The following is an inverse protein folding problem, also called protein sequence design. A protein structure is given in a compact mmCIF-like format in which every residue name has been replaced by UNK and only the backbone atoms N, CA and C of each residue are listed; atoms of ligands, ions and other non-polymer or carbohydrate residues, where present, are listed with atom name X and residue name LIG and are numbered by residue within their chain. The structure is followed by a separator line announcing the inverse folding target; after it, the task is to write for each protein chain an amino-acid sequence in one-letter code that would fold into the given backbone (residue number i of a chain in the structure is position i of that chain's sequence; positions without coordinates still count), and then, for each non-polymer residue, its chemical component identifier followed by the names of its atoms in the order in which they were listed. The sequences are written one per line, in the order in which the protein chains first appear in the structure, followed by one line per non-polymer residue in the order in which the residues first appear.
data_IF_672935982436
#
_entry.id   IF_672935982436
#
_cell.length_a   1.000
_cell.length_b   1.000
_cell.length_c   1.000
_cell.angle_alpha   90.00
_cell.angle_beta   90.00
_cell.angle_gamma   90.00
#
_symmetry.space_group_name_H-M   'P 1'
#
loop_
_entity.id
_entity.type
_entity.pdbx_description
1 polymer ?
#
# COMPACT_ATOMS: atom_id res chain seq x y z
N UNK A 1 80.97 -32.68 18.41
CA UNK A 1 79.77 -33.59 17.12
C UNK A 1 78.32 -33.51 18.17
N UNK A 2 77.69 -32.18 18.09
CA UNK A 2 76.22 -32.80 18.73
C UNK A 2 75.28 -32.54 18.18
N UNK A 3 75.00 -33.63 17.65
CA UNK A 3 73.70 -33.93 16.41
C UNK A 3 72.38 -33.35 17.48
N UNK A 4 71.87 -32.58 17.12
CA UNK A 4 70.61 -32.08 17.76
C UNK A 4 69.49 -32.89 17.04
N UNK A 5 68.63 -33.19 17.91
CA UNK A 5 67.67 -34.15 17.63
C UNK A 5 66.70 -33.27 17.53
N UNK A 6 66.20 -32.45 16.34
CA UNK A 6 65.54 -31.84 15.87
C UNK A 6 64.52 -32.21 15.14
N UNK A 7 63.77 -33.13 15.72
CA UNK A 7 62.47 -33.64 15.43
C UNK A 7 61.23 -32.81 15.57
N UNK A 8 60.81 -32.76 14.82
CA UNK A 8 58.96 -31.73 14.34
C UNK A 8 58.66 -32.82 14.97
N UNK A 9 57.75 -32.63 16.91
CA UNK A 9 57.15 -33.29 17.40
C UNK A 9 55.44 -32.34 17.78
N UNK A 10 54.36 -32.98 17.58
CA UNK A 10 53.64 -32.28 18.95
C UNK A 10 53.78 -32.11 19.93
N UNK A 11 53.59 -30.58 20.65
CA UNK A 11 53.55 -29.72 21.55
C UNK A 11 52.99 -30.50 22.87
N UNK A 12 51.81 -30.85 22.58
CA UNK A 12 50.98 -31.52 23.81
C UNK A 12 51.12 -33.05 23.60
N UNK A 13 51.16 -33.98 22.87
CA UNK A 13 51.31 -34.98 23.60
C UNK A 13 52.48 -35.75 22.62
N UNK A 14 53.57 -35.10 22.13
CA UNK A 14 55.07 -35.59 21.51
C UNK A 14 54.63 -36.38 20.73
N UNK A 15 53.19 -36.74 19.56
CA UNK A 15 53.59 -37.35 18.24
C UNK A 15 54.10 -36.92 17.35
N UNK A 16 54.55 -37.51 16.07
CA UNK A 16 54.99 -37.61 15.05
C UNK A 16 54.65 -36.34 14.40
N UNK A 17 54.78 -35.88 13.11
CA UNK A 17 53.92 -35.09 12.22
C UNK A 17 53.08 -36.54 11.10
N UNK A 18 52.00 -35.75 10.75
CA UNK A 18 51.79 -33.92 10.30
C UNK A 18 51.25 -33.14 11.60
N UNK A 19 51.99 -32.09 11.73
CA UNK A 19 51.57 -31.12 12.47
C UNK A 19 50.71 -29.60 11.95
N UNK A 20 50.07 -29.50 12.42
CA UNK A 20 49.46 -28.38 12.27
C UNK A 20 49.28 -26.88 13.14
N UNK A 21 48.03 -26.50 12.94
CA UNK A 21 48.63 -24.85 13.88
C UNK A 21 49.16 -25.11 15.11
N UNK A 22 50.07 -24.22 15.45
CA UNK A 22 50.40 -24.36 17.40
C UNK A 22 51.66 -25.29 17.33
N UNK A 23 51.82 -26.38 15.64
CA UNK A 23 52.80 -26.95 16.12
C UNK A 23 52.20 -28.48 17.07
N UNK A 24 50.66 -28.84 16.75
CA UNK A 24 49.89 -29.50 16.97
C UNK A 24 49.46 -30.83 16.03
N UNK A 25 49.78 -32.14 16.82
CA UNK A 25 48.94 -33.30 15.74
C UNK A 25 47.47 -32.91 15.65
N UNK A 26 46.88 -33.70 14.29
CA UNK A 26 45.30 -33.74 14.40
C UNK A 26 44.45 -33.54 15.88
N UNK A 27 44.75 -34.84 16.57
CA UNK A 27 44.07 -35.18 17.56
C UNK A 27 44.02 -34.28 18.57
N UNK A 28 45.32 -33.36 18.49
CA UNK A 28 45.06 -32.11 19.61
C UNK A 28 44.72 -31.07 19.10
N UNK A 29 44.86 -30.77 17.88
CA UNK A 29 44.03 -29.46 17.09
C UNK A 29 42.30 -29.62 17.69
N UNK A 30 41.88 -30.91 16.66
CA UNK A 30 40.21 -31.02 17.37
C UNK A 30 40.03 -30.79 18.69
N UNK A 31 40.71 -31.09 19.52
CA UNK A 31 40.56 -30.86 21.08
C UNK A 31 39.98 -29.92 21.40
N UNK A 32 41.03 -28.78 20.67
CA UNK A 32 41.08 -27.16 21.50
C UNK A 32 40.62 -26.20 20.75
N UNK A 33 40.24 -26.61 19.52
CA UNK A 33 39.41 -26.02 18.19
C UNK A 33 38.17 -26.25 18.07
N UNK A 34 37.36 -25.81 18.04
CA UNK A 34 35.56 -25.63 17.71
C UNK A 34 35.59 -24.90 16.24
N UNK A 35 34.93 -25.36 15.56
CA UNK A 35 34.40 -24.63 14.52
C UNK A 35 33.21 -23.93 14.78
N UNK A 36 32.07 -24.17 15.86
CA UNK A 36 31.88 -22.71 15.95
C UNK A 36 31.75 -22.50 17.47
N UNK A 37 30.99 -21.58 18.07
CA UNK A 37 30.67 -21.42 19.47
C UNK A 37 29.18 -20.95 19.24
N UNK A 38 28.67 -22.05 19.90
CA UNK A 38 27.05 -21.69 19.99
C UNK A 38 26.19 -21.46 21.09
N UNK A 39 25.44 -20.02 21.74
CA UNK A 39 25.12 -20.42 23.06
C UNK A 39 23.86 -21.51 23.23
N UNK A 40 24.03 -21.77 24.66
CA UNK A 40 22.26 -22.62 24.71
C UNK A 40 21.14 -21.91 24.14
N UNK A 41 21.02 -20.40 24.37
CA UNK A 41 19.91 -20.09 24.43
C UNK A 41 19.41 -18.55 23.51
N UNK A 42 19.06 -18.45 22.57
CA UNK A 42 18.85 -17.06 21.87
C UNK A 42 17.72 -16.78 22.38
N UNK A 43 17.24 -15.20 22.10
CA UNK A 43 15.93 -15.21 22.16
C UNK A 43 15.17 -14.03 21.20
N UNK A 44 14.00 -14.12 21.08
CA UNK A 44 13.57 -12.94 20.56
C UNK A 44 11.93 -12.59 20.80
N UNK A 45 11.35 -11.66 20.26
CA UNK A 45 10.20 -10.96 20.72
C UNK A 45 9.17 -10.80 19.88
N UNK A 46 7.97 -11.44 20.22
CA UNK A 46 6.82 -11.32 19.09
C UNK A 46 5.86 -10.24 19.34
N UNK A 47 5.15 -9.51 18.62
CA UNK A 47 4.12 -8.38 18.90
C UNK A 47 2.78 -9.84 19.46
N UNK A 48 2.06 -9.53 20.76
CA UNK A 48 0.72 -10.45 20.93
C UNK A 48 -0.29 -10.04 20.03
N UNK A 49 -0.37 -8.83 19.52
CA UNK A 49 -1.22 -8.64 18.99
C UNK A 49 -1.44 -8.73 17.22
N UNK A 50 -0.29 -8.44 16.58
CA UNK A 50 -0.45 -8.49 14.84
C UNK A 50 0.66 -9.45 14.85
N UNK A 51 1.50 -10.00 15.54
CA UNK A 51 2.34 -10.79 15.06
C UNK A 51 3.71 -10.74 14.68
N UNK A 52 4.10 -9.73 14.63
CA UNK A 52 5.42 -8.98 13.86
C UNK A 52 6.86 -9.20 15.02
N UNK A 53 7.84 -9.60 14.51
CA UNK A 53 8.90 -10.58 15.39
C UNK A 53 9.59 -9.23 15.55
N UNK A 54 10.44 -9.07 16.54
CA UNK A 54 11.57 -7.79 16.56
C UNK A 54 12.98 -8.47 16.39
N UNK A 55 13.00 -7.36 15.55
CA UNK A 55 14.71 -8.44 15.22
C UNK A 55 15.22 -6.94 15.02
N UNK A 56 16.05 -6.95 15.84
CA UNK A 56 17.65 -5.61 16.28
C UNK A 56 16.54 -4.23 16.57
N UNK A 57 15.57 -4.58 16.87
CA UNK A 57 14.67 -3.40 16.98
C UNK A 57 13.75 -2.47 15.81
N UNK A 58 14.00 -3.28 15.09
CA UNK A 58 12.87 -3.16 14.05
C UNK A 58 11.63 -4.48 14.26
N UNK A 59 10.14 -4.00 14.06
CA UNK A 59 9.17 -5.12 13.83
C UNK A 59 8.95 -5.05 12.32
N UNK A 60 9.02 -6.90 11.68
CA UNK A 60 8.85 -7.25 10.69
C UNK A 60 8.37 -8.08 10.60
N UNK A 61 7.69 -8.77 9.45
CA UNK A 61 6.57 -9.97 9.25
C UNK A 61 7.78 -10.84 8.22
N UNK A 62 8.41 -12.03 8.93
CA UNK A 62 9.14 -12.82 8.41
C UNK A 62 8.29 -14.26 8.42
N UNK A 63 8.89 -14.96 7.59
CA UNK A 63 8.22 -16.65 7.48
C UNK A 63 9.14 -17.37 8.55
N UNK A 64 8.72 -18.38 9.27
CA UNK A 64 9.21 -18.63 10.25
C UNK A 64 10.98 -19.66 10.19
N UNK A 65 11.04 -20.11 8.91
CA UNK A 65 12.02 -20.44 8.20
C UNK A 65 13.60 -19.06 8.34
N UNK A 66 12.98 -17.71 7.87
CA UNK A 66 13.88 -16.86 7.76
C UNK A 66 14.23 -16.51 9.23
N UNK A 67 12.90 -17.10 10.34
CA UNK A 67 13.56 -16.16 11.40
C UNK A 67 14.56 -17.40 11.99
N UNK A 68 14.92 -18.65 12.27
CA UNK A 68 15.39 -19.47 12.75
C UNK A 68 17.24 -19.41 11.71
N UNK A 69 17.02 -18.66 10.34
CA UNK A 69 17.94 -18.28 9.94
C UNK A 69 18.51 -17.20 10.27
N UNK A 70 18.17 -16.12 10.70
CA UNK A 70 18.49 -14.98 11.45
C UNK A 70 18.76 -14.79 12.97
N UNK A 71 18.12 -15.75 13.64
CA UNK A 71 18.64 -16.12 15.09
C UNK A 71 19.65 -16.89 15.12
N UNK A 72 20.01 -17.69 14.01
CA UNK A 72 21.03 -18.53 14.12
C UNK A 72 22.79 -17.77 13.71
N UNK A 73 22.33 -16.87 12.22
CA UNK A 73 23.69 -15.88 12.26
C UNK A 73 23.87 -14.68 13.53
N UNK A 74 22.92 -14.65 13.92
CA UNK A 74 22.76 -13.66 14.89
C UNK A 74 23.87 -14.29 16.17
N UNK A 75 23.25 -15.18 16.52
CA UNK A 75 23.94 -16.19 17.98
C UNK A 75 25.24 -17.00 17.54
N UNK A 76 25.32 -17.36 16.55
CA UNK A 76 26.47 -18.17 16.29
C UNK A 76 27.87 -17.70 15.57
N UNK A 77 28.88 -17.72 16.56
CA UNK A 77 30.10 -17.71 15.93
C UNK A 77 31.09 -18.45 15.64
N UNK A 78 31.82 -18.32 14.23
CA UNK A 78 32.53 -19.24 13.67
C UNK A 78 33.63 -18.96 14.15
N UNK A 79 34.55 -20.12 14.20
CA UNK A 79 36.24 -19.74 14.22
C UNK A 79 36.63 -18.47 13.62
N UNK A 80 37.50 -17.88 13.40
CA UNK A 80 37.80 -16.54 12.58
C UNK A 80 38.65 -17.33 11.34
N UNK A 81 39.44 -18.41 11.19
CA UNK A 81 39.73 -19.27 10.80
C UNK A 81 38.91 -20.28 9.68
N UNK A 82 38.05 -20.38 9.90
CA UNK A 82 36.56 -21.46 9.23
C UNK A 82 36.62 -20.68 8.28
N UNK A 83 36.89 -21.58 6.82
CA UNK A 83 36.41 -21.74 5.36
C UNK A 83 35.23 -22.58 4.90
N UNK A 84 34.53 -22.61 3.80
CA UNK A 84 33.58 -23.28 3.38
C UNK A 84 32.91 -24.24 4.37
N UNK A 85 32.39 -23.15 5.16
CA UNK A 85 31.11 -23.21 6.45
C UNK A 85 29.42 -23.92 5.65
N UNK A 86 29.30 -24.99 5.95
CA UNK A 86 27.82 -25.47 5.83
C UNK A 86 27.15 -25.57 7.19
N UNK A 87 25.70 -24.82 6.45
CA UNK A 87 25.31 -25.07 8.14
C UNK A 87 23.80 -25.86 7.68
N UNK A 88 23.45 -26.41 8.16
CA UNK A 88 21.86 -27.20 8.36
C UNK A 88 21.35 -26.93 9.35
N UNK A 89 20.13 -27.04 9.65
CA UNK A 89 19.13 -26.65 10.81
C UNK A 89 17.84 -27.46 10.38
N UNK A 90 17.40 -27.79 11.96
CA UNK A 90 16.07 -28.52 12.06
C UNK A 90 15.21 -28.34 13.06
N UNK A 91 14.32 -27.18 13.30
CA UNK A 91 13.61 -26.44 14.22
C UNK A 91 12.54 -28.08 15.13
N UNK A 92 12.47 -28.27 16.23
CA UNK A 92 11.73 -29.11 16.78
C UNK A 92 10.81 -28.07 17.79
N UNK A 93 10.00 -27.75 17.60
CA UNK A 93 8.66 -26.82 18.84
C UNK A 93 8.73 -27.84 19.83
N UNK A 94 9.02 -27.17 21.25
CA UNK A 94 8.41 -27.87 22.40
C UNK A 94 7.48 -26.91 22.93
N UNK A 95 7.21 -26.05 22.53
CA UNK A 95 5.90 -25.34 23.67
C UNK A 95 5.66 -24.00 22.66
N UNK A 96 4.54 -23.67 22.87
CA UNK A 96 4.16 -22.01 22.59
C UNK A 96 5.63 -21.04 22.84
N UNK A 97 6.35 -21.17 23.16
CA UNK A 97 7.51 -20.06 23.86
C UNK A 97 8.98 -21.08 23.36
N UNK A 98 8.76 -22.08 23.23
CA UNK A 98 10.41 -22.73 23.17
C UNK A 98 10.23 -23.71 21.94
N UNK A 99 11.50 -23.44 20.82
CA UNK A 99 12.14 -23.96 20.05
C UNK A 99 13.42 -24.62 20.60
N UNK A 100 13.50 -25.81 19.58
CA UNK A 100 15.13 -26.41 19.82
C UNK A 100 15.36 -26.04 18.21
N UNK A 101 16.53 -25.86 17.99
CA UNK A 101 17.20 -25.59 16.72
C UNK A 101 18.63 -26.69 16.62
N UNK A 102 18.27 -27.59 16.10
CA UNK A 102 19.31 -28.90 15.67
C UNK A 102 19.63 -28.50 14.58
N UNK A 103 21.05 -28.19 15.23
CA UNK A 103 22.21 -28.00 14.05
C UNK A 103 23.51 -28.47 13.47
N UNK A 104 24.01 -28.55 12.29
CA UNK A 104 24.91 -29.56 12.09
C UNK A 104 25.26 -28.24 11.05
N UNK A 105 27.15 -28.87 11.56
CA UNK A 105 27.29 -27.73 10.80
C UNK A 105 29.08 -28.28 10.43
N UNK A 106 29.44 -28.02 8.85
CA UNK A 106 30.33 -28.70 8.59
C UNK A 106 31.43 -27.61 8.36
N UNK A 107 32.94 -27.21 8.26
CA UNK A 107 33.83 -26.23 7.98
C UNK A 107 34.88 -26.83 7.91
N UNK A 108 35.84 -26.05 6.84
CA UNK A 108 37.54 -26.28 6.78
C UNK A 108 38.14 -24.95 7.76
N UNK A 109 39.24 -25.56 9.05
CA UNK A 109 40.26 -24.51 9.61
C UNK A 109 41.47 -25.27 9.26
N UNK A 110 42.39 -24.50 9.04
CA UNK A 110 43.89 -24.79 8.91
C UNK A 110 44.15 -26.37 8.27
N UNK A 111 43.26 -26.66 6.95
CA UNK A 111 42.94 -27.86 5.94
C UNK A 111 42.42 -28.91 6.44
N UNK A 112 41.93 -29.13 8.07
CA UNK A 112 41.04 -30.21 8.79
C UNK A 112 39.51 -30.14 8.29
N UNK A 113 39.04 -30.92 8.04
CA UNK A 113 37.15 -30.78 7.97
C UNK A 113 37.14 -31.27 9.19
N UNK A 114 35.97 -30.37 9.82
CA UNK A 114 35.18 -30.01 11.24
C UNK A 114 33.86 -30.70 10.80
N UNK A 115 32.78 -31.11 11.44
CA UNK A 115 31.50 -32.17 11.43
C UNK A 115 31.27 -31.43 12.96
N UNK A 116 30.46 -30.62 13.18
CA UNK A 116 29.91 -30.52 14.73
C UNK A 116 28.34 -30.55 14.61
N UNK A 117 27.89 -30.77 15.72
CA UNK A 117 26.32 -30.97 16.19
C UNK A 117 26.07 -30.43 16.89
N UNK A 118 25.07 -29.75 17.18
CA UNK A 118 25.08 -28.39 18.19
C UNK A 118 23.19 -27.99 18.04
N UNK A 119 22.98 -27.26 19.78
CA UNK A 119 21.29 -27.41 20.14
C UNK A 119 21.47 -26.33 20.67
N UNK A 120 20.26 -25.21 20.15
CA UNK A 120 20.44 -23.74 20.46
C UNK A 120 18.76 -23.98 20.94
N UNK A 121 18.32 -23.21 22.21
CA UNK A 121 17.00 -23.19 22.08
C UNK A 121 17.00 -21.75 22.18
N UNK A 122 15.63 -21.50 21.26
CA UNK A 122 15.06 -20.35 21.04
C UNK A 122 13.58 -19.82 21.91
N UNK A 123 13.64 -19.15 22.45
CA UNK A 123 12.93 -18.56 23.03
C UNK A 123 12.07 -17.60 23.11
N UNK A 124 10.77 -17.26 22.42
CA UNK A 124 10.07 -16.17 22.50
C UNK A 124 9.28 -15.51 23.57
N UNK A 125 9.30 -14.40 23.40
CA UNK A 125 8.74 -13.72 24.75
C UNK A 125 7.97 -12.83 23.49
N UNK A 126 6.53 -12.57 24.83
CA UNK A 126 5.83 -11.51 24.15
C UNK A 126 6.13 -9.79 24.37
N UNK A 127 5.73 -9.49 23.06
CA UNK A 127 5.80 -8.00 23.50
C UNK A 127 4.39 -7.26 22.49
N UNK A 128 4.52 -5.68 22.52
CA UNK A 128 3.68 -5.11 21.97
C UNK A 128 4.47 -4.13 20.81
N UNK A 129 4.47 -4.80 19.17
CA UNK A 129 4.90 -2.80 19.09
C UNK A 129 4.67 -2.22 19.10
N UNK A 130 5.09 -1.11 18.02
CA UNK A 130 4.84 0.48 18.10
C UNK A 130 3.98 0.91 17.55
N UNK A 131 3.70 0.27 16.48
CA UNK A 131 1.89 0.26 15.82
C UNK A 131 0.82 -0.16 16.66
N UNK A 132 0.59 -1.45 17.30
CA UNK A 132 0.18 -1.97 18.27
C UNK A 132 -0.46 -0.68 19.35
N UNK A 133 1.02 -0.53 19.90
CA UNK A 133 0.34 0.35 20.83
C UNK A 133 -0.15 1.69 20.53
N UNK A 134 0.26 2.33 19.54
CA UNK A 134 -0.33 3.97 18.81
C UNK A 134 -1.85 3.27 18.80
N UNK A 135 -2.17 2.53 18.24
CA UNK A 135 -3.65 1.92 17.57
C UNK A 135 -4.31 2.17 18.92
N UNK A 136 -3.79 1.17 19.76
CA UNK A 136 -4.63 1.03 21.14
C UNK A 136 -4.86 2.21 22.06
N UNK A 137 -3.49 3.18 21.76
CA UNK A 137 -3.94 4.55 22.15
C UNK A 137 -4.60 5.67 21.55
N UNK A 138 -5.54 5.64 20.59
CA UNK A 138 -6.35 6.46 19.29
C UNK A 138 -5.16 7.42 18.76
N UNK A 139 -3.76 7.08 18.69
CA UNK A 139 -2.28 7.64 17.75
C UNK A 139 -3.16 8.22 16.33
N UNK A 140 -2.75 9.40 16.49
CA UNK A 140 -3.08 9.52 14.92
C UNK A 140 -1.82 10.63 14.39
N UNK A 141 -2.21 10.51 13.18
CA UNK A 141 -1.06 12.03 12.42
C UNK A 141 -2.30 12.41 11.60
N UNK A 142 -2.91 12.23 10.75
CA UNK A 142 -3.70 13.04 9.69
C UNK A 142 -5.24 12.66 9.71
N UNK A 143 -6.18 13.66 9.46
CA UNK A 143 -7.75 13.46 9.19
C UNK A 143 -7.54 14.20 7.93
N UNK A 144 -8.92 13.33 7.38
CA UNK A 144 -9.04 13.54 5.99
C UNK A 144 -10.66 13.74 5.83
N UNK A 145 -10.71 15.01 6.02
CA UNK A 145 -12.33 15.28 5.37
C UNK A 145 -12.44 15.23 4.58
N UNK A 146 -13.75 14.39 4.32
CA UNK A 146 -14.59 14.46 3.20
C UNK A 146 -15.61 15.20 3.07
N UNK A 147 -15.72 16.57 1.80
CA UNK A 147 -16.20 17.35 1.55
C UNK A 147 -17.14 17.03 -0.01
N UNK A 148 -18.26 17.94 -0.28
CA UNK A 148 -18.57 18.17 -1.59
C UNK A 148 -18.74 19.41 -1.68
N UNK A 149 -19.03 19.73 -2.88
CA UNK A 149 -18.75 21.63 -3.56
C UNK A 149 -20.52 21.30 -3.84
N UNK A 150 -20.92 22.89 -2.93
CA UNK A 150 -22.42 22.94 -2.85
C UNK A 150 -23.37 22.32 -2.46
N UNK A 151 -23.06 21.07 -1.88
CA UNK A 151 -24.57 20.44 -1.75
C UNK A 151 -23.38 19.09 -1.12
N UNK A 152 -24.36 18.22 -0.33
CA UNK A 152 -24.02 17.26 0.59
C UNK A 152 -23.51 15.71 0.07
N UNK A 153 -22.72 15.09 0.25
CA UNK A 153 -22.11 14.03 -0.27
C UNK A 153 -23.40 12.91 -0.13
N UNK A 154 -23.79 12.44 -1.17
CA UNK A 154 -24.84 11.45 -1.08
C UNK A 154 -24.37 9.68 -0.30
N UNK A 155 -24.97 9.42 -0.07
CA UNK A 155 -24.38 7.94 0.68
C UNK A 155 -23.80 6.92 0.07
N UNK A 156 -23.91 6.51 -1.01
CA UNK A 156 -23.64 5.58 -2.25
C UNK A 156 -22.48 6.58 -2.37
N UNK A 157 -22.50 8.02 -3.14
CA UNK A 157 -20.75 8.94 -3.28
C UNK A 157 -19.43 8.69 -2.10
N UNK A 158 -20.21 8.53 -0.90
CA UNK A 158 -19.35 8.44 0.29
C UNK A 158 -19.20 7.34 0.71
N UNK A 159 -20.04 5.96 0.59
CA UNK A 159 -19.34 4.58 0.46
C UNK A 159 -18.48 4.34 -0.51
N UNK A 160 -18.63 4.21 -1.92
CA UNK A 160 -17.37 4.71 -3.06
C UNK A 160 -15.83 5.19 -2.60
N UNK A 161 -16.17 6.43 -2.27
CA UNK A 161 -14.80 7.21 -1.60
C UNK A 161 -14.27 6.45 0.00
N UNK A 162 -15.13 6.14 0.80
CA UNK A 162 -14.59 5.03 2.16
C UNK A 162 -14.06 4.21 1.33
N UNK A 163 -14.59 3.09 0.10
CA UNK A 163 -14.20 1.78 -0.23
C UNK A 163 -12.64 2.38 -1.02
N UNK A 164 -12.70 3.34 -1.76
CA UNK A 164 -11.43 3.31 -2.01
C UNK A 164 -10.06 3.58 -1.31
N UNK A 165 -10.16 3.89 0.03
CA UNK A 165 -9.38 4.06 0.99
C UNK A 165 -8.91 2.70 1.27
N UNK A 166 -9.70 1.45 1.39
CA UNK A 166 -9.10 0.62 1.56
C UNK A 166 -8.60 -0.46 0.23
N UNK A 167 -8.69 -0.11 -0.54
CA UNK A 167 -7.69 -0.33 -2.14
C UNK A 167 -6.43 0.16 -1.91
N UNK A 168 -5.94 1.38 -1.68
CA UNK A 168 -5.21 2.43 -1.26
C UNK A 168 -4.13 1.84 -0.05
N UNK A 169 -4.79 1.46 1.00
CA UNK A 169 -4.24 0.76 1.93
C UNK A 169 -3.29 -0.63 1.82
N UNK A 170 -4.85 -1.36 0.38
CA UNK A 170 -3.67 -2.61 0.23
C UNK A 170 -2.66 -2.60 -1.15
N UNK A 171 -2.49 -1.87 -1.41
CA UNK A 171 -2.02 -1.30 -2.61
C UNK A 171 -0.64 -0.72 -1.93
N UNK A 172 -0.25 -0.06 -0.64
CA UNK A 172 0.53 0.29 -0.03
C UNK A 172 0.43 -0.47 1.56
N UNK A 173 0.57 -1.63 1.57
CA UNK A 173 0.83 -2.68 2.48
C UNK A 173 1.97 -2.60 3.45
N UNK A 174 2.82 -2.25 2.70
CA UNK A 174 4.10 -2.25 3.91
C UNK A 174 4.13 -1.29 4.91
N UNK A 175 3.68 -0.49 4.50
CA UNK A 175 3.75 0.81 6.63
C UNK A 175 2.57 0.20 7.13
N UNK A 176 3.26 -0.11 8.27
CA UNK A 176 2.48 -0.94 9.76
C UNK A 176 1.74 0.62 10.45
N UNK A 177 1.63 1.39 10.20
CA UNK A 177 1.76 2.36 10.30
C UNK A 177 0.00 3.22 9.27
N UNK A 178 -0.21 2.75 8.15
CA UNK A 178 -1.70 2.79 7.44
C UNK A 178 -2.28 1.74 8.17
N UNK A 179 -2.97 2.58 9.02
CA UNK A 179 -4.46 1.99 9.74
C UNK A 179 -5.55 3.35 10.09
N UNK A 180 -6.88 2.86 10.25
CA UNK A 180 -7.66 4.09 10.27
C UNK A 180 -7.84 3.77 11.87
N UNK A 181 -7.62 5.28 12.55
CA UNK A 181 -7.91 5.05 14.21
C UNK A 181 -9.25 5.31 14.30
N UNK A 182 -9.92 6.22 13.71
CA UNK A 182 -11.29 6.48 14.10
C UNK A 182 -12.11 7.41 12.45
N UNK A 183 -13.44 7.15 12.47
CA UNK A 183 -14.44 7.80 11.48
C UNK A 183 -15.42 7.53 11.49
N UNK A 184 -16.01 9.05 11.08
CA UNK A 184 -17.38 8.98 11.06
C UNK A 184 -18.19 10.26 10.53
N UNK A 185 -19.23 10.75 10.37
CA UNK A 185 -20.30 11.81 9.94
C UNK A 185 -20.28 12.46 10.73
N UNK A 186 -19.99 14.25 10.02
CA UNK A 186 -19.39 14.83 10.98
C UNK A 186 -20.56 16.15 9.87
N UNK A 187 -20.89 17.10 10.53
CA UNK A 187 -21.42 18.31 10.13
C UNK A 187 -21.05 18.85 8.42
N UNK A 188 -21.70 18.54 7.41
CA UNK A 188 -21.60 18.64 5.94
C UNK A 188 -20.27 18.05 5.36
N UNK A 189 -20.45 16.63 5.97
CA UNK A 189 -19.16 15.25 5.65
C UNK A 189 -19.35 14.29 6.46
N UNK A 190 -17.89 13.73 5.76
CA UNK A 190 -17.06 12.56 6.75
C UNK A 190 -15.65 12.84 7.01
N UNK A 191 -15.63 12.70 8.19
CA UNK A 191 -13.93 12.85 8.65
C UNK A 191 -13.96 11.14 9.02
N UNK A 192 -12.49 10.60 8.13
CA UNK A 192 -11.51 9.65 8.59
C UNK A 192 -10.01 10.14 9.37
N UNK A 193 -10.06 9.46 10.60
CA UNK A 193 -8.53 9.77 11.32
C UNK A 193 -7.60 8.79 11.11
N UNK A 194 -6.59 8.90 10.81
CA UNK A 194 -5.73 7.74 10.16
C UNK A 194 -4.04 8.02 10.99
N UNK A 195 -3.41 6.77 11.19
CA UNK A 195 -2.07 6.88 11.65
C UNK A 195 -0.91 7.23 10.89
N UNK A 196 -1.39 7.86 9.87
CA UNK A 196 0.01 8.10 8.85
C UNK A 196 -0.62 9.67 8.10
N UNK A 197 0.25 10.40 8.05
CA UNK A 197 0.27 11.49 6.62
C UNK A 197 0.27 10.95 5.21
N UNK A 198 1.37 10.23 5.08
CA UNK A 198 1.68 9.67 4.20
C UNK A 198 0.53 9.05 3.43
N UNK A 199 -0.67 8.40 3.94
CA UNK A 199 -1.75 7.58 3.78
C UNK A 199 -3.01 8.70 3.28
N UNK A 200 -2.72 9.63 4.27
CA UNK A 200 -3.58 10.46 4.04
C UNK A 200 -3.16 11.65 2.50
N UNK A 201 -2.32 11.53 2.27
CA UNK A 201 -1.82 12.05 0.79
C UNK A 201 -2.16 11.20 -0.52
N UNK A 202 -1.57 10.17 -0.07
CA UNK A 202 -1.85 8.99 -1.06
C UNK A 202 -3.50 8.81 -1.13
N UNK A 203 -4.28 8.48 -0.75
CA UNK A 203 -6.06 9.08 -0.63
C UNK A 203 -5.96 10.17 -0.63
N UNK A 204 -6.14 11.34 -0.37
CA UNK A 204 -5.95 12.54 -1.54
C UNK A 204 -5.94 12.29 -2.78
N UNK A 205 -4.56 12.22 -3.34
CA UNK A 205 -4.09 12.02 -4.88
C UNK A 205 -5.32 11.16 -5.15
N UNK A 206 -5.63 10.14 -4.53
CA UNK A 206 -6.34 9.03 -5.61
C UNK A 206 -7.72 9.16 -5.47
N UNK A 207 -8.15 10.54 -4.47
CA UNK A 207 -9.77 10.58 -4.67
C UNK A 207 -9.38 11.89 -5.90
N UNK A 208 -8.60 12.85 -5.99
CA UNK A 208 -8.31 13.77 -7.17
C UNK A 208 -8.15 13.22 -8.59
N UNK A 209 -7.55 12.05 -8.78
CA UNK A 209 -7.45 11.17 -9.81
C UNK A 209 -8.88 10.62 -10.53
N UNK A 210 -9.56 10.18 -9.44
CA UNK A 210 -10.48 9.14 -9.87
C UNK A 210 -11.78 10.13 -9.72
N UNK A 211 -12.06 11.35 -9.14
CA UNK A 211 -13.61 11.85 -8.85
C UNK A 211 -13.11 13.26 -9.01
N UNK A 212 -11.51 13.64 -9.90
CA UNK A 212 -11.76 15.07 -9.67
C UNK A 212 -11.78 16.03 -8.23
N UNK A 213 -11.81 17.29 -8.19
CA UNK A 213 -11.80 18.17 -7.01
C UNK A 213 -10.86 18.28 -6.40
N UNK A 214 -10.65 19.27 -5.01
CA UNK A 214 -9.55 19.94 -5.09
C UNK A 214 -9.16 19.25 -3.48
N UNK A 215 -7.79 19.24 -3.12
CA UNK A 215 -7.07 18.73 -1.87
C UNK A 215 -6.48 20.18 -0.88
N UNK A 216 -7.13 20.75 -0.04
CA UNK A 216 -6.15 20.96 0.65
C UNK A 216 -5.45 20.89 2.31
N UNK A 217 -4.49 20.74 1.91
CA UNK A 217 -3.24 20.42 2.98
C UNK A 217 -3.34 21.77 3.98
N UNK A 218 -3.84 21.48 5.46
CA UNK A 218 -3.41 22.44 6.49
C UNK A 218 -2.81 21.77 7.87
N UNK A 219 -1.39 22.18 8.51
CA UNK A 219 -0.55 21.29 9.25
C UNK A 219 -0.92 22.39 10.53
N UNK A 220 -1.21 21.46 12.14
CA UNK A 220 -0.84 22.48 13.04
C UNK A 220 -0.04 21.60 13.86
N UNK A 221 0.57 22.53 14.77
CA UNK A 221 1.76 22.35 15.62
C UNK A 221 0.95 21.33 16.91
N UNK A 222 1.21 20.36 17.27
CA UNK A 222 0.70 19.70 18.95
C UNK A 222 1.74 19.43 19.77
N UNK A 223 3.05 19.51 19.33
CA UNK A 223 3.84 19.44 20.62
C UNK A 223 5.41 19.45 19.95
N UNK A 224 6.41 19.35 20.79
CA UNK A 224 7.75 19.24 20.28
C UNK A 224 8.24 18.18 20.84
N UNK A 225 8.95 17.44 20.33
CA UNK A 225 9.76 16.36 20.40
C UNK A 225 11.26 16.40 19.89
N UNK A 226 12.86 16.16 20.90
CA UNK A 226 13.76 16.50 20.55
C UNK A 226 14.11 18.00 19.71
N UNK A 227 13.40 18.67 20.14
CA UNK A 227 13.61 20.22 19.40
C UNK A 227 12.85 20.27 18.01
N UNK A 228 12.13 19.05 17.22
CA UNK A 228 11.46 19.02 16.44
C UNK A 228 9.86 19.70 16.54
N UNK A 229 9.22 20.35 15.74
CA UNK A 229 8.11 20.46 15.67
C UNK A 229 7.51 19.16 15.24
N UNK A 230 6.04 18.17 16.43
CA UNK A 230 5.28 17.85 16.11
C UNK A 230 3.70 18.12 15.32
N UNK A 231 3.80 17.53 14.23
CA UNK A 231 2.40 18.18 13.37
C UNK A 231 1.49 17.52 13.38
N UNK A 232 0.76 17.31 12.68
CA UNK A 232 -0.83 17.05 12.57
C UNK A 232 -1.28 17.27 11.31
N UNK A 233 -1.70 16.62 10.47
CA UNK A 233 -2.13 16.70 8.86
C UNK A 233 -3.82 17.22 8.93
N UNK A 234 -4.42 18.38 8.84
CA UNK A 234 -6.04 18.01 8.13
C UNK A 234 -5.76 18.19 6.52
N UNK A 235 -6.37 17.21 6.06
CA UNK A 235 -6.56 16.88 4.34
C UNK A 235 -7.88 17.55 4.17
N UNK A 236 -8.20 18.14 3.40
CA UNK A 236 -9.61 18.55 3.29
C UNK A 236 -10.02 18.36 1.51
N UNK A 237 -10.23 17.68 1.36
CA UNK A 237 -10.96 17.04 0.06
C UNK A 237 -12.64 17.81 -0.62
N UNK A 238 -12.63 18.00 -1.34
CA UNK A 238 -13.89 18.68 -2.16
C UNK A 238 -14.00 18.29 -3.49
N UNK A 239 -15.48 17.09 -3.24
CA UNK A 239 -15.77 16.50 -4.66
C UNK A 239 -16.49 17.25 -5.37
N UNK A 240 -16.20 17.60 -6.43
CA UNK A 240 -17.12 18.37 -7.36
C UNK A 240 -19.01 18.16 -7.18
N UNK A 241 -19.43 18.60 -7.28
CA UNK A 241 -21.37 18.97 -7.20
C UNK A 241 -21.41 17.88 -8.22
N UNK A 242 -20.84 17.57 -9.21
CA UNK A 242 -21.59 16.94 -10.75
C UNK A 242 -20.19 15.80 -10.93
N UNK A 243 -20.45 14.99 -11.95
CA UNK A 243 -19.42 13.50 -12.27
C UNK A 243 -18.96 13.72 -13.34
N UNK A 244 -18.30 12.88 -14.29
CA UNK A 244 -18.10 12.83 -15.78
C UNK A 244 -19.44 12.53 -16.45
N UNK A 245 -19.60 13.14 -17.65
CA UNK A 245 -20.78 12.61 -18.50
C UNK A 245 -22.03 13.37 -18.32
N UNK A 246 -21.97 14.12 -16.67
CA UNK A 246 -23.31 14.88 -16.47
C UNK A 246 -23.28 16.28 -17.30
N UNK A 247 -24.66 16.23 -17.77
CA UNK A 247 -24.96 17.44 -18.64
C UNK A 247 -25.08 18.90 -17.14
N UNK A 248 -24.45 19.88 -17.61
CA UNK A 248 -24.16 21.10 -16.43
C UNK A 248 -24.57 22.22 -17.63
N UNK A 249 -24.98 23.02 -17.16
CA UNK A 249 -25.28 24.62 -17.44
C UNK A 249 -24.05 25.18 -16.88
N UNK A 250 -23.00 26.07 -18.13
CA UNK A 250 -21.80 26.61 -18.25
C UNK A 250 -21.83 27.60 -19.43
N UNK A 251 -21.55 28.59 -18.55
CA UNK A 251 -21.33 29.74 -19.62
C UNK A 251 -22.60 30.24 -20.43
N UNK A 252 -23.79 29.91 -20.21
CA UNK A 252 -25.05 29.61 -20.36
C UNK A 252 -25.22 28.52 -21.72
N UNK A 253 -24.77 27.65 -21.91
CA UNK A 253 -24.69 26.46 -22.62
C UNK A 253 -24.53 25.34 -22.06
N UNK A 254 -24.64 24.44 -22.49
CA UNK A 254 -24.91 22.95 -22.06
C UNK A 254 -23.74 22.30 -22.59
N UNK A 255 -22.67 21.79 -21.31
CA UNK A 255 -21.48 21.06 -21.34
C UNK A 255 -21.59 19.78 -20.79
N UNK A 256 -20.75 19.04 -20.91
CA UNK A 256 -20.36 17.92 -20.41
C UNK A 256 -18.97 18.02 -19.79
N UNK A 257 -18.57 17.24 -18.43
CA UNK A 257 -17.31 17.26 -17.91
C UNK A 257 -17.20 15.86 -18.96
N UNK A 258 -16.20 15.29 -19.24
CA UNK A 258 -15.19 14.84 -20.05
C UNK A 258 -14.23 14.27 -19.68
N UNK A 259 -13.33 14.75 -18.52
CA UNK A 259 -12.23 14.32 -18.03
C UNK A 259 -11.75 15.14 -16.94
N UNK A 260 -11.39 14.74 -16.02
CA UNK A 260 -10.50 15.86 -15.25
C UNK A 260 -8.73 16.14 -15.01
N UNK A 261 -8.90 17.13 -14.35
CA UNK A 261 -7.32 17.47 -14.75
C UNK A 261 -6.87 18.15 -13.48
N UNK A 262 -5.68 18.18 -13.50
CA UNK A 262 -5.19 19.07 -11.89
C UNK A 262 -5.94 20.09 -11.74
N UNK A 263 -6.37 21.30 -12.54
CA UNK A 263 -6.96 22.86 -11.87
C UNK A 263 -8.12 22.73 -12.23
N UNK A 264 -8.48 21.28 -12.43
CA UNK A 264 -10.96 21.38 -13.04
C UNK A 264 -10.69 20.23 -13.86
N UNK A 265 -11.86 20.87 -14.68
CA UNK A 265 -12.25 19.48 -15.81
C UNK A 265 -12.29 20.17 -17.35
N UNK A 266 -12.11 18.95 -18.05
CA UNK A 266 -11.91 19.21 -19.21
C UNK A 266 -13.56 19.07 -20.01
N UNK A 267 -14.26 20.01 -20.51
CA UNK A 267 -15.72 20.19 -20.91
C UNK A 267 -15.65 20.28 -22.20
N UNK A 268 -16.68 19.60 -22.82
CA UNK A 268 -17.05 19.18 -23.91
C UNK A 268 -18.56 19.89 -23.92
N UNK A 269 -18.95 21.18 -25.38
CA UNK A 269 -20.00 21.45 -25.30
C UNK A 269 -21.05 20.37 -26.28
N UNK A 270 -22.20 20.36 -25.88
CA UNK A 270 -23.25 19.78 -26.34
C UNK A 270 -23.91 19.86 -27.52
N UNK A 271 -24.01 20.99 -28.10
CA UNK A 271 -24.34 21.70 -29.42
C UNK A 271 -23.63 22.29 -30.51
N UNK A 272 -22.27 21.77 -29.94
CA UNK A 272 -21.34 21.87 -31.00
C UNK A 272 -19.65 21.26 -30.97
N UNK A 273 -18.62 20.76 -31.76
CA UNK A 273 -17.73 20.17 -31.34
C UNK A 273 -16.54 21.82 -30.84
N UNK A 274 -17.18 21.40 -29.43
CA UNK A 274 -16.06 22.27 -28.67
C UNK A 274 -15.14 22.06 -27.84
N UNK A 275 -14.24 21.95 -26.71
CA UNK A 275 -13.53 21.34 -25.84
C UNK A 275 -12.61 22.34 -25.02
N UNK A 276 -13.02 22.59 -24.07
CA UNK A 276 -12.01 23.52 -23.28
C UNK A 276 -11.99 22.93 -22.07
N UNK A 277 -10.93 23.25 -21.49
CA UNK A 277 -10.61 23.81 -19.25
C UNK A 277 -11.31 24.36 -19.05
N UNK A 278 -11.51 24.12 -17.80
CA UNK A 278 -12.42 25.17 -17.04
C UNK A 278 -11.51 24.53 -15.75
N UNK A 279 -11.42 25.92 -14.90
CA UNK A 279 -10.99 25.84 -13.53
C UNK A 279 -11.98 25.41 -12.70
N UNK A 280 -11.66 24.91 -11.64
CA UNK A 280 -12.76 24.15 -10.61
C UNK A 280 -13.56 25.75 -9.94
N UNK A 281 -12.38 27.17 -10.01
CA UNK A 281 -13.20 28.22 -9.75
C UNK A 281 -14.26 28.52 -10.93
N UNK A 282 -13.94 28.10 -11.71
CA UNK A 282 -14.87 28.76 -13.24
C UNK A 282 -16.04 27.55 -13.21
N UNK A 283 -16.17 26.61 -12.37
CA UNK A 283 -17.23 25.39 -12.22
C UNK A 283 -17.73 25.53 -11.04
N UNK A 284 -17.52 26.20 -9.93
CA UNK A 284 -18.19 26.55 -8.41
C UNK A 284 -19.57 27.32 -9.02
N UNK A 285 -20.49 26.27 -8.30
CA UNK A 285 -22.05 26.74 -8.33
C UNK A 285 -22.18 26.22 -9.52
N UNK A 286 -21.83 25.37 -10.76
CA UNK A 286 -22.30 25.32 -11.81
C UNK A 286 -23.49 24.12 -10.95
N UNK A 287 -24.58 24.02 -12.24
CA UNK A 287 -26.06 24.02 -12.13
C UNK A 287 -25.86 22.52 -12.94
N UNK A 288 -26.12 21.02 -12.64
CA UNK A 288 -26.25 20.16 -12.91
C UNK A 288 -27.85 19.88 -13.29
N UNK A 289 -27.98 19.47 -15.01
CA UNK A 289 -29.02 19.61 -15.52
C UNK A 289 -30.07 18.40 -15.32
N UNK A 290 -28.92 16.87 -16.09
CA UNK A 290 -28.96 15.79 -16.17
C UNK A 290 -27.74 14.93 -15.85
N UNK A 291 -27.72 13.65 -14.50
CA UNK A 291 -27.23 13.29 -14.47
C UNK A 291 -26.74 12.04 -15.31
N UNK A 292 -25.61 11.47 -15.45
CA UNK A 292 -24.61 10.59 -16.79
C UNK A 292 -25.86 9.25 -15.74
N UNK A 293 -25.93 8.99 -14.65
CA UNK A 293 -27.33 7.57 -14.38
C UNK A 293 -28.21 7.76 -15.11
N UNK A 294 -29.30 8.75 -15.04
CA UNK A 294 -30.27 9.05 -15.46
C UNK A 294 -30.45 9.18 -16.82
N UNK A 295 -28.89 9.04 -17.50
CA UNK A 295 -29.12 9.05 -19.41
C UNK A 295 -29.66 7.32 -20.15
N UNK A 296 -30.46 7.85 -20.74
CA UNK A 296 -30.97 6.52 -21.56
C UNK A 296 -30.69 6.26 -22.82
N UNK A 297 -30.59 5.05 -23.34
CA UNK A 297 -29.88 4.57 -24.85
C UNK A 297 -31.44 4.25 -25.51
N UNK A 298 -31.73 4.78 -26.66
CA UNK A 298 -32.89 4.24 -27.71
C UNK A 298 -32.67 4.27 -28.94
N UNK A 299 -33.03 2.72 -29.33
CA UNK A 299 -33.04 2.47 -30.60
C UNK A 299 -33.75 4.17 -31.76
N UNK A 300 -33.08 4.23 -32.60
CA UNK A 300 -33.56 4.81 -33.63
C UNK A 300 -34.42 4.45 -34.68
N UNK A 301 -35.55 4.15 -34.71
CA UNK A 301 -36.50 4.17 -35.49
C UNK A 301 -36.76 4.40 -37.20
N UNK A 302 -36.76 5.59 -37.31
CA UNK A 302 -36.68 6.90 -38.31
C UNK A 302 -35.32 7.86 -38.34
N UNK A 303 -35.00 8.20 -39.04
CA UNK A 303 -33.97 9.60 -38.98
C UNK A 303 -33.84 10.10 -40.56
N UNK A 304 -34.16 11.22 -40.55
CA UNK A 304 -33.27 12.46 -41.66
C UNK A 304 -31.87 12.71 -41.74
N UNK A 305 -31.50 13.92 -42.10
CA UNK A 305 -30.16 14.53 -41.90
C UNK A 305 -29.69 15.49 -40.62
N UNK A 306 -30.94 15.63 -39.71
CA UNK A 306 -30.67 16.42 -38.59
C UNK A 306 -31.49 16.07 -37.41
N UNK A 307 -32.67 15.11 -37.56
CA UNK A 307 -34.12 14.55 -36.62
C UNK A 307 -33.69 13.27 -36.35
N UNK A 308 -33.57 12.16 -35.06
CA UNK A 308 -34.00 10.98 -35.21
C UNK A 308 -35.52 10.84 -34.62
N UNK A 309 -36.19 9.92 -34.96
CA UNK A 309 -37.46 9.26 -34.29
C UNK A 309 -37.19 8.29 -33.23
N UNK A 310 -37.34 8.28 -32.22
CA UNK A 310 -37.62 7.04 -31.24
C UNK A 310 -39.11 6.81 -30.36
N UNK A 311 -39.19 6.01 -30.01
CA UNK A 311 -40.09 5.42 -28.73
C UNK A 311 -39.72 6.10 -27.76
N UNK A 312 -41.10 6.94 -26.69
CA UNK A 312 -39.89 7.37 -25.58
C UNK A 312 -40.14 6.59 -24.90
N UNK A 313 -39.19 6.39 -23.58
CA UNK A 313 -38.86 4.73 -22.63
C UNK A 313 -40.24 5.32 -21.44
N UNK A 314 -41.10 6.69 -21.42
CA UNK A 314 -41.67 6.59 -20.24
C UNK A 314 -43.10 6.07 -21.22
N UNK A 315 -43.90 6.64 -22.23
CA UNK A 315 -44.46 6.53 -22.63
C UNK A 315 -44.93 5.92 -23.77
N UNK A 316 -44.01 4.99 -24.19
CA UNK A 316 -44.20 4.72 -25.68
C UNK A 316 -44.62 5.52 -27.03
N UNK A 317 -44.45 6.70 -26.62
CA UNK A 317 -44.87 7.39 -27.87
C UNK A 317 -43.75 7.79 -28.48
N UNK A 318 -44.27 7.99 -30.29
CA UNK A 318 -43.23 7.99 -31.12
C UNK A 318 -42.46 9.84 -30.75
N UNK A 319 -41.38 10.00 -30.69
CA UNK A 319 -41.30 11.48 -30.33
C UNK A 319 -39.77 11.65 -31.29
N UNK A 320 -39.54 12.83 -31.45
CA UNK A 320 -38.41 13.49 -32.28
C UNK A 320 -36.88 14.18 -31.50
N UNK A 321 -35.92 13.91 -31.54
CA UNK A 321 -34.94 14.42 -30.87
C UNK A 321 -33.59 15.07 -32.59
N UNK A 322 -33.27 16.45 -32.44
CA UNK A 322 -32.33 16.89 -33.08
C UNK A 322 -31.07 15.67 -33.10
N UNK A 323 -30.61 15.00 -34.24
CA UNK A 323 -29.09 14.47 -33.83
C UNK A 323 -28.24 15.14 -33.51
N UNK A 324 -27.26 14.32 -32.98
CA UNK A 324 -25.75 15.94 -32.35
C UNK A 324 -24.85 15.59 -33.22
N UNK A 325 -24.57 16.43 -33.40
CA UNK A 325 -23.25 16.85 -34.52
C UNK A 325 -21.92 15.95 -34.70
N UNK A 326 -21.81 15.33 -33.96
CA UNK A 326 -20.65 13.65 -34.23
C UNK A 326 -21.54 12.79 -34.96
N UNK A 327 -22.37 12.24 -34.87
CA UNK A 327 -23.40 11.23 -35.52
C UNK A 327 -22.98 10.56 -36.55
N UNK A 328 -22.43 9.26 -36.18
CA UNK A 328 -22.10 8.94 -37.59
C UNK A 328 -22.80 7.71 -37.83
N UNK A 329 -23.95 7.71 -37.55
CA UNK A 329 -24.83 6.46 -38.59
C UNK A 329 -25.69 5.50 -37.63
N UNK A 330 -25.09 5.44 -36.23
CA UNK A 330 -25.36 4.47 -35.35
C UNK A 330 -26.95 4.27 -35.20
N UNK A 331 -27.49 2.94 -34.53
CA UNK A 331 -29.08 2.57 -34.66
C UNK A 331 -29.41 2.98 -33.36
N UNK A 332 -28.66 3.71 -32.49
CA UNK A 332 -28.67 3.87 -30.91
C UNK A 332 -28.59 5.39 -31.02
N UNK A 333 -29.17 5.91 -29.89
CA UNK A 333 -28.93 7.26 -29.44
C UNK A 333 -28.73 7.45 -27.81
N UNK A 334 -28.09 8.08 -27.01
CA UNK A 334 -27.78 8.62 -25.68
C UNK A 334 -28.54 9.88 -25.21
N UNK A 335 -29.62 9.49 -24.44
CA UNK A 335 -30.49 10.92 -24.62
C UNK A 335 -30.00 11.12 -23.13
N UNK A 336 -30.42 12.39 -22.54
CA UNK A 336 -30.55 13.03 -21.63
C UNK A 336 -32.11 13.94 -21.10
N UNK A 337 -32.82 14.06 -20.37
CA UNK A 337 -33.66 14.89 -20.22
C UNK A 337 -33.32 16.10 -19.72
N UNK A 338 -33.60 17.22 -20.15
CA UNK A 338 -33.66 18.64 -19.33
C UNK A 338 -35.29 19.67 -19.48
N UNK A 339 -35.24 19.52 -18.32
CA UNK A 339 -36.92 20.08 -18.20
C UNK A 339 -38.00 19.06 -19.07
N UNK A 340 -38.19 18.59 -18.91
CA UNK A 340 -39.05 17.07 -19.88
C UNK A 340 -38.57 16.79 -21.35
N UNK A 341 -37.75 18.06 -21.92
CA UNK A 341 -37.14 17.43 -23.09
C UNK A 341 -35.98 16.54 -22.91
N UNK A 342 -36.38 16.06 -24.36
CA UNK A 342 -34.93 15.44 -24.88
C UNK A 342 -33.77 16.03 -25.69
N UNK A 343 -32.65 15.89 -25.35
CA UNK A 343 -31.54 16.18 -25.80
C UNK A 343 -30.71 15.12 -26.11
N UNK A 344 -29.99 14.83 -27.36
CA UNK A 344 -29.74 14.02 -28.05
C UNK A 344 -27.79 14.33 -27.85
N UNK A 345 -27.27 13.06 -27.07
CA UNK A 345 -25.79 13.55 -26.87
C UNK A 345 -25.26 12.91 -27.50
N UNK A 346 -23.57 13.81 -28.21
CA UNK A 346 -22.73 13.78 -28.63
C UNK A 346 -21.77 12.04 -27.70
N UNK A 347 -21.04 11.24 -28.60
CA UNK A 347 -20.01 10.35 -28.03
C UNK A 347 -18.82 10.76 -27.25
N UNK A 348 -18.90 10.87 -26.33
CA UNK A 348 -17.52 11.19 -25.42
C UNK A 348 -16.33 9.69 -25.28
N UNK A 349 -15.36 10.34 -25.56
CA UNK A 349 -14.43 9.04 -24.56
C UNK A 349 -14.03 9.83 -23.53
N UNK A 350 -14.84 8.91 -22.72
CA UNK A 350 -14.25 8.78 -21.74
C UNK A 350 -13.41 8.01 -21.53
N UNK A 351 -12.37 8.91 -21.09
CA UNK A 351 -10.56 7.84 -20.70
C UNK A 351 -11.18 7.35 -19.13
N UNK A 352 -11.57 5.94 -19.28
CA UNK A 352 -11.63 5.10 -18.70
C UNK A 352 -9.90 4.42 -18.41
N UNK A 353 -9.37 5.43 -17.90
CA UNK A 353 -7.80 4.85 -17.12
C UNK A 353 -8.41 3.70 -16.58
N UNK A 354 -8.63 2.42 -16.99
CA UNK A 354 -8.40 1.21 -16.59
C UNK A 354 -7.10 1.22 -16.12
N UNK A 355 -6.88 0.67 -14.88
CA UNK A 355 -5.74 0.38 -14.06
C UNK A 355 -6.22 -0.33 -13.43
#
# INVERSE_FOLDING_TARGET
MSQGLGGDFCLVCGSDPPLFTDRMCEACTRKRTKLANVPENTNYTQCARCGLIDIQGKWVNIPEDTLWDELIQRSVQFHSRAEEIGLGFEPQTISDRHTLLHMQMEGVIDDLLYTEEHTMRARRSNGVCLTCTRRAGNYFEATVQLRSTGRRLEEDELNNLRASLDDVIEQLSDDPMFFITNEGPVTGGYDVVMGSKGLARAWGRHLTETWGGQVNETNSTVGRKDGIDVTRLTLLYRKPGYDLGDVVQWRNDLWRPSSWSKDGAIMERISRQERTGATWRDLEGVKVLAQMKDHVVVDILNRDDSVAEFLDPSNWQMTSVRLPWDFDGASSLRLATIDGEFIALHDMALDHSES
#
